data_IF_679000048605
#
_entry.id   IF_679000048605
#
_cell.length_a   1.000
_cell.length_b   1.000
_cell.length_c   1.000
_cell.angle_alpha   90.00
_cell.angle_beta   90.00
_cell.angle_gamma   90.00
#
_symmetry.space_group_name_H-M   'P 1'
#
loop_
_entity.id
_entity.type
_entity.pdbx_description
1 polymer ?
#
# COMPACT_ATOMS: atom_id res chain seq x y z
N UNK A 1 16.51 -10.16 -22.77
CA UNK A 1 16.61 -10.40 -21.58
C UNK A 1 17.68 -8.82 -20.68
N UNK A 2 16.81 -9.15 -19.43
CA UNK A 2 17.52 -7.71 -18.49
C UNK A 2 18.87 -8.69 -17.64
N UNK A 3 20.08 -8.24 -18.01
CA UNK A 3 21.19 -9.04 -17.28
C UNK A 3 21.31 -8.80 -15.85
N UNK A 4 20.56 -7.44 -15.53
CA UNK A 4 20.99 -6.82 -14.27
C UNK A 4 20.00 -6.67 -13.38
N UNK A 5 18.55 -7.32 -13.85
CA UNK A 5 17.66 -7.16 -12.90
C UNK A 5 17.43 -8.01 -11.76
N UNK A 6 17.99 -9.26 -11.54
CA UNK A 6 18.43 -10.35 -10.39
C UNK A 6 19.04 -9.72 -9.19
N UNK A 7 20.15 -8.57 -10.04
CA UNK A 7 21.23 -7.85 -8.65
C UNK A 7 20.54 -6.79 -7.99
N UNK A 8 19.78 -6.15 -9.36
CA UNK A 8 19.32 -4.85 -8.83
C UNK A 8 17.82 -5.12 -8.03
N UNK A 9 17.18 -6.53 -8.22
CA UNK A 9 15.43 -6.77 -7.26
C UNK A 9 16.63 -7.62 -5.82
N UNK A 10 17.95 -8.17 -5.47
CA UNK A 10 18.47 -8.38 -4.26
C UNK A 10 19.19 -7.55 -3.96
N UNK A 11 19.11 -6.50 -4.18
CA UNK A 11 20.02 -4.89 -3.66
C UNK A 11 19.04 -4.61 -3.34
N UNK A 12 17.50 -3.88 -3.46
CA UNK A 12 16.72 -3.33 -3.39
C UNK A 12 16.17 -3.95 -1.60
N UNK A 13 16.11 -5.42 -2.01
CA UNK A 13 15.09 -6.90 -1.01
C UNK A 13 16.44 -6.32 0.25
N UNK A 14 17.55 -6.33 -0.03
CA UNK A 14 18.68 -6.08 0.97
C UNK A 14 18.34 -4.83 1.74
N UNK A 15 18.32 -3.68 0.90
CA UNK A 15 18.29 -2.03 1.52
C UNK A 15 16.75 -2.38 2.50
N UNK A 16 15.81 -3.05 2.55
CA UNK A 16 14.57 -3.03 2.98
C UNK A 16 15.03 -3.41 4.17
N UNK A 17 15.74 -5.12 3.58
CA UNK A 17 15.92 -5.86 5.32
C UNK A 17 16.97 -5.23 6.24
N UNK A 18 17.80 -4.76 5.98
CA UNK A 18 18.80 -4.10 6.27
C UNK A 18 18.65 -2.26 6.99
N UNK A 19 17.86 -1.59 6.41
CA UNK A 19 17.33 -0.29 6.99
C UNK A 19 16.24 -0.35 7.77
N UNK A 20 16.24 0.09 9.01
CA UNK A 20 15.79 -0.05 10.20
C UNK A 20 14.42 1.36 10.11
N UNK A 21 13.26 0.92 10.35
CA UNK A 21 12.39 2.58 9.85
C UNK A 21 12.76 3.42 10.23
N UNK A 22 13.63 3.58 12.36
CA UNK A 22 14.18 4.62 12.31
C UNK A 22 14.99 5.60 11.22
N UNK A 23 15.95 4.52 11.10
CA UNK A 23 16.96 5.33 10.02
C UNK A 23 16.18 5.79 8.47
N UNK A 24 15.28 5.03 8.33
CA UNK A 24 14.04 6.01 6.93
C UNK A 24 13.73 7.23 7.49
N UNK A 25 13.04 7.23 8.32
CA UNK A 25 12.14 8.02 9.13
C UNK A 25 13.13 9.54 9.53
N UNK A 26 14.54 8.95 9.85
CA UNK A 26 15.55 10.23 9.84
C UNK A 26 15.74 11.08 9.09
N UNK A 27 15.87 10.15 8.05
CA UNK A 27 16.10 11.24 6.54
C UNK A 27 15.44 11.79 5.76
N UNK A 28 14.05 11.81 6.41
CA UNK A 28 13.42 12.36 5.63
C UNK A 28 13.30 13.56 6.17
N UNK A 29 12.95 14.85 5.11
CA UNK A 29 12.88 16.18 5.11
C UNK A 29 12.36 17.06 3.74
N UNK A 30 11.82 17.90 4.02
CA UNK A 30 10.75 18.58 2.58
C UNK A 30 12.12 19.01 1.57
N UNK A 31 13.41 19.02 1.59
CA UNK A 31 14.63 19.57 0.84
C UNK A 31 14.88 17.88 0.17
N UNK A 32 14.77 17.07 1.06
CA UNK A 32 14.92 15.60 0.06
C UNK A 32 13.73 15.44 -0.63
N UNK A 33 12.29 15.91 -0.14
CA UNK A 33 11.68 15.27 -1.20
C UNK A 33 11.37 16.11 -2.07
N UNK A 34 11.88 17.21 -2.13
CA UNK A 34 12.14 18.32 -3.22
C UNK A 34 13.00 17.83 -4.38
N UNK A 35 14.42 17.22 -4.45
CA UNK A 35 15.42 16.41 -4.83
C UNK A 35 14.61 15.26 -5.31
N UNK A 36 13.95 14.30 -4.83
CA UNK A 36 13.25 13.51 -5.08
C UNK A 36 12.36 13.37 -6.18
N UNK A 37 11.84 14.62 -6.35
CA UNK A 37 10.55 14.87 -7.27
C UNK A 37 11.34 15.30 -8.39
N UNK A 38 12.30 16.02 -8.61
CA UNK A 38 13.29 16.70 -9.93
C UNK A 38 13.81 15.05 -10.37
N UNK A 39 14.60 14.68 -9.33
CA UNK A 39 15.35 13.28 -9.95
C UNK A 39 14.14 11.84 -10.32
N UNK A 40 13.63 12.01 -9.64
CA UNK A 40 12.14 11.01 -10.37
C UNK A 40 11.67 11.54 -11.97
N UNK A 41 11.42 12.94 -12.18
CA UNK A 41 10.80 13.47 -13.35
C UNK A 41 12.09 13.12 -14.46
N UNK A 42 13.12 13.52 -14.23
CA UNK A 42 14.40 13.47 -15.05
C UNK A 42 14.42 12.03 -15.39
N UNK A 43 14.42 10.75 -14.66
CA UNK A 43 14.31 9.59 -14.76
C UNK A 43 13.35 8.92 -15.62
N UNK A 44 12.01 9.81 -15.06
CA UNK A 44 11.18 9.40 -15.95
C UNK A 44 10.73 9.74 -17.32
N UNK A 45 11.25 11.27 -17.94
CA UNK A 45 11.57 11.38 -19.12
C UNK A 45 12.68 10.80 -19.57
N UNK A 46 13.42 10.53 -19.35
CA UNK A 46 14.96 9.72 -20.01
C UNK A 46 13.90 7.73 -20.30
N UNK A 47 13.25 7.41 -19.25
CA UNK A 47 13.21 5.72 -19.24
C UNK A 47 11.79 5.70 -19.76
N UNK A 48 10.35 6.65 -20.22
CA UNK A 48 9.43 6.70 -20.07
C UNK A 48 8.76 7.21 -21.75
N UNK A 49 8.43 6.43 -22.44
CA UNK A 49 8.77 6.87 -23.71
C UNK A 49 7.07 7.64 -24.08
N UNK A 50 6.09 7.07 -23.40
CA UNK A 50 4.49 8.12 -23.51
C UNK A 50 4.98 9.40 -23.17
N UNK A 51 5.59 9.59 -21.38
CA UNK A 51 6.11 11.05 -20.91
C UNK A 51 6.89 11.78 -21.57
N UNK A 52 7.64 11.26 -22.43
CA UNK A 52 8.71 12.00 -23.17
C UNK A 52 7.80 12.24 -24.24
N UNK A 53 7.25 11.80 -25.08
CA UNK A 53 5.88 12.20 -26.43
C UNK A 53 4.76 13.27 -25.66
N UNK A 54 4.18 13.06 -24.44
CA UNK A 54 3.49 13.82 -23.76
C UNK A 54 3.63 15.29 -23.09
N UNK A 55 5.57 15.18 -23.34
CA UNK A 55 5.89 16.76 -22.64
C UNK A 55 5.95 17.21 -24.40
N UNK A 56 6.87 16.59 -25.48
CA UNK A 56 6.56 17.00 -26.25
C UNK A 56 5.42 18.18 -27.65
N UNK A 57 4.19 17.03 -26.90
CA UNK A 57 3.08 17.37 -27.83
C UNK A 57 2.75 18.55 -27.03
N UNK A 58 3.25 18.57 -25.64
CA UNK A 58 2.79 19.89 -25.19
C UNK A 58 4.05 21.31 -25.13
N UNK A 59 5.04 21.26 -25.67
CA UNK A 59 6.11 22.08 -25.46
C UNK A 59 6.55 22.61 -24.73
N UNK A 60 6.89 21.20 -24.30
CA UNK A 60 8.22 21.70 -22.96
C UNK A 60 9.60 20.86 -22.73
N UNK A 61 10.41 21.55 -23.06
CA UNK A 61 11.51 21.17 -22.73
C UNK A 61 12.31 21.11 -21.68
N UNK A 62 12.43 19.30 -21.32
CA UNK A 62 12.39 19.05 -19.69
C UNK A 62 13.63 19.32 -19.46
N UNK A 63 14.65 19.71 -19.99
CA UNK A 63 16.20 19.85 -19.64
C UNK A 63 15.80 22.13 -19.18
N UNK A 64 14.53 22.58 -18.71
CA UNK A 64 14.62 23.74 -18.42
C UNK A 64 13.90 23.31 -16.68
N UNK A 65 13.45 21.94 -16.42
CA UNK A 65 12.93 22.24 -15.32
C UNK A 65 13.82 21.38 -13.88
N UNK A 66 14.42 22.22 -13.02
CA UNK A 66 15.31 22.37 -12.12
C UNK A 66 14.87 22.36 -10.88
N UNK A 67 13.59 23.30 -10.93
CA UNK A 67 13.23 23.60 -9.26
C UNK A 67 12.14 22.97 -9.28
N UNK A 68 11.05 22.94 -7.94
CA UNK A 68 9.58 22.66 -7.54
C UNK A 68 9.14 23.79 -8.35
N UNK A 69 9.36 24.50 -8.19
CA UNK A 69 8.63 25.88 -9.16
C UNK A 69 8.07 25.64 -10.59
N UNK A 70 9.64 25.08 -11.46
CA UNK A 70 9.21 24.58 -12.58
C UNK A 70 8.45 23.62 -12.82
N UNK A 71 8.57 22.52 -11.77
CA UNK A 71 7.79 21.47 -12.01
C UNK A 71 6.08 21.64 -12.05
N UNK A 72 6.11 23.02 -11.15
CA UNK A 72 4.93 23.17 -11.03
C UNK A 72 3.47 23.59 -12.22
N UNK A 73 4.77 24.02 -13.33
CA UNK A 73 4.55 24.29 -14.57
C UNK A 73 3.94 23.59 -15.55
N UNK A 74 4.12 22.03 -14.96
CA UNK A 74 3.51 20.84 -15.79
C UNK A 74 2.28 20.55 -16.00
N UNK A 75 2.04 20.37 -17.18
CA UNK A 75 0.39 19.51 -17.37
C UNK A 75 0.01 18.90 -16.91
N UNK A 76 -0.68 19.10 -16.03
CA UNK A 76 -1.33 17.31 -15.41
C UNK A 76 -1.80 16.19 -16.57
N UNK A 77 -1.02 14.93 -16.10
CA UNK A 77 -1.48 14.03 -16.61
C UNK A 77 -3.10 13.45 -16.07
N UNK A 78 -3.63 13.36 -17.58
CA UNK A 78 -5.13 12.53 -16.79
C UNK A 78 -5.28 11.00 -17.34
N UNK A 79 -6.36 10.11 -17.31
CA UNK A 79 -6.48 9.31 -17.65
C UNK A 79 -6.81 9.29 -19.22
N UNK A 80 -7.64 10.55 -19.07
CA UNK A 80 -7.90 11.10 -21.24
C UNK A 80 -6.87 11.20 -22.08
N UNK A 81 -6.35 12.93 -21.42
CA UNK A 81 -4.81 13.49 -22.30
C UNK A 81 -3.72 12.21 -22.10
N UNK A 82 -3.92 11.07 -21.22
CA UNK A 82 -2.40 10.32 -20.88
C UNK A 82 -1.89 9.51 -20.87
N UNK A 83 -3.19 8.26 -20.03
CA UNK A 83 -3.01 6.37 -20.02
C UNK A 83 -4.13 5.80 -21.09
N UNK A 84 -5.08 6.64 -22.17
CA UNK A 84 -5.62 6.33 -23.16
C UNK A 84 -5.35 6.48 -24.34
N UNK A 85 -4.22 7.50 -24.03
CA UNK A 85 -3.47 7.95 -25.54
C UNK A 85 -2.39 7.41 -25.79
N UNK A 86 -1.82 6.44 -24.96
CA UNK A 86 -0.30 5.21 -25.18
C UNK A 86 -1.18 4.26 -24.80
N UNK A 87 -0.05 3.24 -25.87
CA UNK A 87 -0.19 1.72 -25.39
C UNK A 87 0.72 1.34 -24.07
N UNK A 88 0.23 0.45 -23.30
CA UNK A 88 0.98 0.21 -22.02
C UNK A 88 2.08 -0.02 -21.96
N UNK A 89 2.65 -0.61 -22.80
CA UNK A 89 4.42 -0.48 -22.91
C UNK A 89 4.98 0.76 -23.05
N UNK A 90 4.27 1.65 -23.72
CA UNK A 90 5.08 3.04 -23.89
C UNK A 90 4.74 3.60 -22.64
N UNK A 91 3.82 3.18 -21.82
CA UNK A 91 3.36 4.00 -20.07
C UNK A 91 4.38 3.29 -19.43
N UNK A 92 5.45 2.15 -19.51
CA UNK A 92 6.46 1.79 -18.87
C UNK A 92 7.82 2.27 -18.68
N UNK A 93 8.72 1.61 -17.96
CA UNK A 93 9.97 1.97 -17.86
C UNK A 93 10.54 1.77 -18.71
N UNK A 94 11.46 1.77 -19.59
CA UNK A 94 11.97 1.70 -20.89
C UNK A 94 11.30 0.84 -21.88
N UNK A 95 9.87 1.33 -22.08
CA UNK A 95 9.12 0.93 -23.50
C UNK A 95 8.67 -0.23 -23.12
N UNK A 96 8.66 -0.94 -22.01
CA UNK A 96 8.10 -2.70 -21.86
C UNK A 96 7.71 -3.26 -20.96
N UNK A 97 6.48 -3.89 -21.53
CA UNK A 97 5.73 -4.43 -20.13
C UNK A 97 6.59 -5.47 -19.27
N UNK A 98 7.45 -5.96 -19.83
CA UNK A 98 7.99 -7.36 -19.04
C UNK A 98 8.95 -6.40 -18.17
N UNK A 99 9.33 -5.05 -18.26
CA UNK A 99 10.02 -4.85 -16.98
C UNK A 99 9.58 -5.06 -15.40
N UNK A 100 8.55 -5.47 -15.13
CA UNK A 100 7.46 -5.23 -13.99
C UNK A 100 7.70 -6.72 -14.06
N UNK A 101 6.85 -7.51 -12.31
CA UNK A 101 7.11 -8.36 -11.95
C UNK A 101 4.77 -9.07 -11.64
N UNK A 102 4.49 -7.58 -11.79
CA UNK A 102 2.81 -7.97 -11.52
C UNK A 102 2.30 -6.49 -12.25
N UNK A 103 1.08 -7.01 -12.40
CA UNK A 103 0.11 -6.19 -13.12
C UNK A 103 -1.41 -6.40 -12.03
N UNK A 104 -1.43 -4.88 -11.34
CA UNK A 104 -2.52 -4.46 -10.44
C UNK A 104 -4.17 -4.02 -11.36
N UNK A 105 -5.28 -4.09 -11.13
CA UNK A 105 -6.04 -2.87 -11.78
C UNK A 105 -6.79 -2.37 -11.47
N UNK A 106 -6.98 -1.21 -11.54
CA UNK A 106 -7.87 -0.23 -11.06
C UNK A 106 -9.67 -0.79 -10.68
N UNK A 107 -10.32 -0.14 -10.45
CA UNK A 107 -11.68 -0.54 -10.29
C UNK A 107 -12.54 -0.01 -11.25
N UNK A 108 -12.19 1.09 -11.89
CA UNK A 108 -13.12 1.53 -13.08
C UNK A 108 -13.74 2.02 -12.53
N UNK A 109 -14.11 2.82 -12.04
CA UNK A 109 -15.10 3.88 -11.63
C UNK A 109 -16.12 4.28 -12.63
N UNK A 110 -15.17 4.86 -13.70
CA UNK A 110 -15.76 5.76 -14.98
C UNK A 110 -15.43 4.71 -16.33
N UNK A 111 -16.34 3.28 -15.72
CA UNK A 111 -16.40 2.57 -16.60
C UNK A 111 -15.53 1.28 -17.30
N UNK A 112 -13.82 2.24 -17.52
CA UNK A 112 -13.26 1.14 -18.21
C UNK A 112 -12.06 1.03 -16.94
N UNK A 113 -11.38 -0.31 -16.82
CA UNK A 113 -10.17 -0.81 -15.62
C UNK A 113 -8.95 -0.09 -16.59
N UNK A 114 -8.01 0.85 -15.55
CA UNK A 114 -7.37 0.72 -15.79
C UNK A 114 -5.56 -0.29 -15.49
N UNK A 115 -4.91 -0.71 -16.37
CA UNK A 115 -3.53 -1.55 -15.71
C UNK A 115 -2.18 -0.77 -15.02
N UNK A 116 -1.79 -1.87 -14.37
CA UNK A 116 -0.71 -0.63 -13.66
C UNK A 116 0.14 -1.84 -12.78
N UNK A 117 1.36 -1.55 -14.15
CA UNK A 117 2.32 -2.10 -13.45
C UNK A 117 2.95 -2.18 -12.50
N UNK A 118 3.81 -3.04 -11.98
CA UNK A 118 4.58 -2.60 -10.73
C UNK A 118 5.87 -3.88 -10.77
N UNK A 119 6.71 -3.30 -9.71
CA UNK A 119 7.57 -4.29 -9.83
C UNK A 119 8.00 -4.45 -8.15
N UNK A 120 9.10 -5.09 -7.69
CA UNK A 120 8.71 -5.50 -5.98
C UNK A 120 9.80 -4.33 -5.51
N UNK A 121 10.09 -3.88 -6.07
CA UNK A 121 10.93 -2.25 -5.74
C UNK A 121 9.99 -1.57 -5.41
N UNK A 122 8.90 -1.36 -6.04
CA UNK A 122 7.56 -0.07 -5.68
C UNK A 122 6.57 -1.52 -4.32
N UNK A 123 6.95 -2.36 -4.24
CA UNK A 123 6.12 -3.22 -3.15
C UNK A 123 6.66 -3.03 -1.86
N UNK A 124 8.39 -2.80 -2.35
CA UNK A 124 9.48 -2.69 -0.99
C UNK A 124 9.19 -1.40 -0.42
N UNK A 125 8.86 -0.46 -1.36
CA UNK A 125 8.97 0.89 -0.61
C UNK A 125 6.89 1.30 0.04
N UNK A 126 6.43 0.57 -0.49
CA UNK A 126 5.09 0.38 0.07
C UNK A 126 4.53 -0.04 1.20
N UNK A 127 5.72 -1.17 1.56
CA UNK A 127 6.04 -2.07 2.64
C UNK A 127 6.62 -1.42 4.03
N UNK A 128 7.20 0.02 3.56
CA UNK A 128 7.64 0.47 4.74
C UNK A 128 6.38 1.36 5.28
N UNK A 129 5.14 1.39 4.68
CA UNK A 129 4.21 2.38 5.31
C UNK A 129 3.72 1.69 5.95
N UNK A 130 3.47 -0.25 5.78
CA UNK A 130 2.96 -1.12 6.25
C UNK A 130 3.52 -0.96 7.66
N UNK A 131 5.08 -1.26 7.97
CA UNK A 131 5.97 -1.06 8.65
C UNK A 131 5.49 -0.07 9.74
N UNK A 132 5.39 1.31 9.10
CA UNK A 132 4.91 2.31 10.22
C UNK A 132 3.84 2.44 10.63
N UNK A 133 2.79 1.75 10.21
CA UNK A 133 1.55 0.86 11.21
C UNK A 133 1.97 -0.10 12.30
N UNK A 134 2.38 -0.92 11.57
CA UNK A 134 2.64 -2.12 12.41
C UNK A 134 3.64 -1.94 13.59
N UNK A 135 4.27 -1.35 13.44
CA UNK A 135 5.79 -1.34 14.09
C UNK A 135 5.47 -0.45 15.36
N UNK A 136 4.58 0.91 15.05
CA UNK A 136 3.83 2.35 15.76
C UNK A 136 2.63 2.20 16.48
N UNK A 137 1.56 1.58 15.93
CA UNK A 137 0.72 1.39 16.63
C UNK A 137 0.53 0.62 16.92
N UNK A 138 0.82 -0.84 16.33
CA UNK A 138 0.24 -1.91 16.81
C UNK A 138 1.57 -2.86 17.67
N UNK A 139 2.78 -2.49 17.51
CA UNK A 139 4.32 -3.28 18.36
C UNK A 139 4.40 -4.10 17.74
N UNK A 140 4.01 -4.50 16.21
CA UNK A 140 3.94 -6.06 15.46
C UNK A 140 5.70 -6.15 15.69
N UNK A 141 6.62 -5.96 15.98
CA UNK A 141 8.46 -5.88 15.94
C UNK A 141 8.32 -7.16 17.26
N UNK A 142 7.49 -7.20 17.92
CA UNK A 142 7.52 -7.22 19.36
C UNK A 142 5.93 -8.45 20.05
N UNK A 143 5.51 -8.65 19.26
CA UNK A 143 3.97 -9.11 19.22
C UNK A 143 3.39 -10.23 18.04
N UNK A 144 3.58 -11.32 18.49
CA UNK A 144 3.27 -12.37 17.56
C UNK A 144 1.58 -12.00 17.09
N UNK A 145 1.71 -12.06 15.82
CA UNK A 145 0.56 -11.47 15.24
C UNK A 145 -0.12 -11.96 13.88
N UNK A 146 -1.21 -12.39 13.89
CA UNK A 146 -2.47 -12.27 12.48
C UNK A 146 -2.56 -11.46 11.79
N UNK A 147 -2.00 -11.40 10.84
CA UNK A 147 -2.61 -11.06 10.11
C UNK A 147 -3.57 -11.56 9.00
N UNK A 148 -4.67 -10.74 8.84
CA UNK A 148 -5.93 -11.27 8.19
C UNK A 148 -6.07 -10.61 6.79
N UNK A 149 -5.45 -10.52 5.53
CA UNK A 149 -6.19 -9.72 4.74
C UNK A 149 -7.17 -9.80 4.16
N UNK A 150 -8.18 -9.22 4.33
CA UNK A 150 -9.74 -9.43 4.08
C UNK A 150 -10.31 -8.33 2.65
N UNK A 151 -9.12 -8.08 2.38
CA UNK A 151 -9.36 -7.66 0.48
C UNK A 151 -9.49 -8.19 -0.22
N UNK A 152 -10.51 -8.14 -1.55
CA UNK A 152 -10.32 -9.03 -2.62
C UNK A 152 -9.23 -9.49 -2.94
N UNK A 153 -8.85 -10.10 -3.62
CA UNK A 153 -7.73 -11.14 -4.20
C UNK A 153 -7.90 -10.75 -5.64
N UNK A 154 -6.68 -11.82 -6.73
CA UNK A 154 -6.59 -11.66 -7.64
C UNK A 154 -5.95 -10.60 -8.39
N UNK A 155 -6.76 -10.20 -9.18
CA UNK A 155 -5.89 -8.78 -10.31
C UNK A 155 -6.09 -7.00 -9.24
N UNK A 156 -7.03 -7.13 -8.48
CA UNK A 156 -7.20 -6.51 -7.77
C UNK A 156 -6.19 -5.59 -6.65
N UNK A 157 -5.20 -4.50 -7.17
CA UNK A 157 -4.25 -3.77 -6.05
C UNK A 157 -4.39 -4.15 -4.47
N UNK A 158 -5.39 -3.79 -3.91
CA UNK A 158 -5.38 -3.87 -2.42
C UNK A 158 -5.18 -5.38 -1.63
N UNK A 159 -5.81 -6.64 -2.21
CA UNK A 159 -5.50 -7.39 -1.59
C UNK A 159 -3.74 -8.29 -1.77
N UNK A 160 -3.28 -8.67 -2.93
CA UNK A 160 -2.17 -8.84 -2.79
C UNK A 160 -1.23 -7.95 -2.69
N UNK A 161 -1.03 -6.84 -2.54
CA UNK A 161 -0.30 -5.53 -2.51
C UNK A 161 0.03 -5.97 -0.43
N UNK A 162 -1.21 -5.79 0.07
CA UNK A 162 -1.39 -6.09 1.21
C UNK A 162 -1.04 -7.27 2.10
N UNK A 163 -1.13 -8.28 1.41
CA UNK A 163 -0.16 -9.64 1.37
C UNK A 163 1.32 -9.48 1.11
N UNK A 164 1.26 -9.41 0.59
CA UNK A 164 2.78 -9.05 0.20
C UNK A 164 4.05 -8.32 1.15
N UNK A 165 3.27 -7.28 1.25
CA UNK A 165 3.81 -6.10 2.15
C UNK A 165 3.86 -6.52 4.03
N UNK A 166 2.64 -7.69 4.49
CA UNK A 166 2.96 -8.26 5.62
C UNK A 166 4.05 -9.07 5.56
N UNK A 167 4.14 -9.56 4.11
CA UNK A 167 4.76 -11.12 4.46
C UNK A 167 6.63 -10.27 4.06
N UNK A 168 6.63 -9.18 3.79
CA UNK A 168 8.23 -8.81 4.15
C UNK A 168 8.34 -8.02 4.85
N UNK A 169 7.49 -7.73 5.99
CA UNK A 169 7.93 -7.35 7.38
C UNK A 169 8.24 -9.05 7.86
N UNK A 170 7.38 -10.03 7.25
CA UNK A 170 7.36 -11.20 8.30
C UNK A 170 9.59 -11.21 7.82
N UNK A 171 10.03 -11.06 6.78
CA UNK A 171 11.16 -11.83 6.48
C UNK A 171 11.79 -10.50 6.83
N UNK A 172 11.63 -9.54 7.63
CA UNK A 172 12.40 -8.52 7.71
C UNK A 172 12.50 -9.09 9.78
N UNK A 173 12.20 -9.75 9.73
CA UNK A 173 12.24 -10.80 11.23
C UNK A 173 11.13 -9.73 12.25
N UNK A 174 9.53 -9.55 12.05
CA UNK A 174 8.69 -9.14 12.41
C UNK A 174 7.80 -10.63 12.72
N UNK A 175 7.72 -10.93 13.93
CA UNK A 175 6.69 -11.74 14.65
C UNK A 175 5.18 -11.89 13.67
N UNK A 176 5.31 -11.96 12.29
CA UNK A 176 3.93 -11.86 11.96
C UNK A 176 3.87 -13.21 11.10
N UNK A 177 2.72 -13.54 11.06
CA UNK A 177 1.87 -14.82 10.52
C UNK A 177 0.70 -14.44 9.43
N UNK A 178 0.77 -14.39 7.84
CA UNK A 178 -0.02 -14.00 6.89
C UNK A 178 -1.20 -14.62 6.65
N UNK A 179 -2.31 -14.66 6.77
CA UNK A 179 -3.74 -15.97 6.02
C UNK A 179 -4.24 -14.60 5.22
N UNK A 180 -4.72 -15.09 3.79
CA UNK A 180 -5.16 -14.30 2.53
C UNK A 180 -6.62 -14.78 2.34
N UNK A 181 -7.96 -14.96 3.62
CA UNK A 181 -8.73 -15.38 3.11
C UNK A 181 -9.56 -14.60 1.81
N UNK A 182 -9.10 -13.52 1.70
CA UNK A 182 -10.14 -12.25 0.85
C UNK A 182 -11.11 -11.64 1.76
N UNK A 183 -11.87 -11.71 0.55
CA UNK A 183 -13.35 -11.08 0.71
C UNK A 183 -14.19 -11.96 1.22
N UNK A 184 -13.92 -13.48 1.86
CA UNK A 184 -14.69 -14.67 1.57
C UNK A 184 -15.10 -14.67 3.29
N UNK A 185 -15.84 -14.03 3.96
CA UNK A 185 -16.31 -14.31 5.20
C UNK A 185 -16.27 -15.35 6.23
N UNK A 186 -16.60 -16.51 5.45
CA UNK A 186 -16.91 -17.85 5.92
C UNK A 186 -15.60 -18.18 6.12
N UNK A 187 -14.28 -17.98 5.60
CA UNK A 187 -13.39 -17.83 5.85
C UNK A 187 -12.31 -17.56 6.42
N UNK A 188 -12.90 -16.24 7.03
CA UNK A 188 -11.93 -15.14 8.11
C UNK A 188 -12.61 -15.74 9.50
N UNK A 189 -14.08 -16.04 9.51
CA UNK A 189 -14.29 -16.52 10.67
C UNK A 189 -13.91 -18.23 11.13
N UNK A 190 -13.84 -18.84 9.39
CA UNK A 190 -12.69 -20.06 9.79
C UNK A 190 -11.11 -19.90 10.51
N UNK A 191 -10.66 -19.22 9.79
CA UNK A 191 -9.04 -18.29 9.94
C UNK A 191 -9.12 -18.12 11.49
N UNK A 192 -9.76 -17.20 11.71
CA UNK A 192 -10.03 -16.43 13.19
C UNK A 192 -9.89 -17.27 14.42
N UNK A 193 -11.33 -18.56 14.72
CA UNK A 193 -11.65 -19.43 15.13
C UNK A 193 -10.50 -20.56 15.48
N UNK A 194 -9.64 -20.26 14.36
CA UNK A 194 -8.87 -21.51 14.06
C UNK A 194 -7.42 -21.32 14.93
N UNK A 195 -6.66 -20.30 14.48
CA UNK A 195 -5.56 -19.99 14.71
C UNK A 195 -5.36 -18.61 15.42
N UNK A 196 -6.24 -18.11 16.16
CA UNK A 196 -5.94 -16.37 16.94
C UNK A 196 -5.80 -16.73 17.87
N UNK A 197 -6.14 -17.76 18.14
CA UNK A 197 -5.86 -18.33 19.88
C UNK A 197 -3.92 -18.43 20.23
N UNK A 198 -3.46 -18.74 19.21
CA UNK A 198 -1.97 -19.13 18.74
C UNK A 198 -1.18 -17.43 18.99
N UNK A 199 -1.53 -16.28 18.60
CA UNK A 199 -1.50 -14.84 18.74
C UNK A 199 -1.97 -14.11 19.75
N UNK A 200 -0.88 -12.78 19.83
CA UNK A 200 -0.73 -11.94 20.59
C UNK A 200 -1.80 -10.75 20.35
N UNK A 201 -2.05 -10.65 19.03
CA UNK A 201 -2.76 -10.06 18.38
C UNK A 201 -3.65 -10.14 16.79
N UNK A 202 -4.69 -10.35 16.37
CA UNK A 202 -4.97 -10.37 15.02
C UNK A 202 -5.00 -9.04 14.28
N UNK A 203 -4.87 -8.58 13.70
CA UNK A 203 -5.06 -7.64 12.51
C UNK A 203 -6.06 -7.74 11.43
N UNK A 204 -6.77 -7.09 10.96
CA UNK A 204 -7.83 -7.02 10.27
C UNK A 204 -7.58 -6.45 8.87
N UNK A 205 -7.27 -6.47 7.92
CA UNK A 205 -6.98 -5.64 7.01
C UNK A 205 -8.10 -5.71 5.84
N UNK A 206 -8.49 -4.32 5.50
CA UNK A 206 -9.77 -4.28 4.65
C UNK A 206 -10.20 -2.77 4.44
N UNK A 207 -11.35 -3.44 3.14
CA UNK A 207 -12.16 -2.05 2.78
C UNK A 207 -13.05 -1.76 4.37
N UNK A 208 -13.07 -0.34 4.84
CA UNK A 208 -13.97 -0.24 6.15
C UNK A 208 -15.58 -0.63 6.16
N UNK A 209 -16.29 -0.47 4.74
CA UNK A 209 -17.70 -1.27 5.04
C UNK A 209 -17.39 -3.04 5.32
N UNK A 210 -16.86 -3.27 4.55
CA UNK A 210 -16.27 -4.65 4.06
C UNK A 210 -15.86 -5.07 5.70
N UNK A 211 -15.04 -4.58 6.30
CA UNK A 211 -14.32 -4.98 8.05
C UNK A 211 -16.08 -4.64 9.10
N UNK A 212 -16.47 -3.39 8.92
CA UNK A 212 -17.82 -3.56 9.68
C UNK A 212 -18.50 -4.82 9.70
N UNK A 213 -18.92 -5.23 8.65
CA UNK A 213 -19.50 -6.17 8.09
C UNK A 213 -19.21 -7.62 8.22
N UNK A 214 -17.74 -7.53 8.50
CA UNK A 214 -17.00 -9.03 8.91
C UNK A 214 -17.15 -9.17 10.90
N UNK A 215 -17.44 -7.96 10.67
CA UNK A 215 -16.91 -7.60 12.46
C UNK A 215 -18.85 -7.80 12.89
N UNK A 216 -19.42 -7.32 12.67
CA UNK A 216 -21.05 -7.61 13.15
C UNK A 216 -21.41 -8.79 12.59
N UNK A 217 -21.29 -9.31 11.65
CA UNK A 217 -21.92 -10.78 11.25
C UNK A 217 -21.13 -11.59 12.24
N UNK A 218 -19.56 -11.28 12.70
CA UNK A 218 -19.23 -12.52 13.48
C UNK A 218 -19.64 -12.26 15.12
N UNK A 219 -19.97 -10.98 15.32
CA UNK A 219 -20.87 -10.89 16.69
C UNK A 219 -21.89 -11.66 16.74
N UNK A 220 -22.76 -12.20 15.52
CA UNK A 220 -24.13 -12.30 15.24
C UNK A 220 -23.99 -13.68 15.04
N UNK A 221 -22.77 -14.06 14.99
CA UNK A 221 -22.09 -15.87 15.01
C UNK A 221 -21.10 -16.19 16.28
N UNK A 222 -21.52 -14.98 17.37
CA UNK A 222 -20.20 -15.43 18.62
C UNK A 222 -19.17 -15.80 18.13
N UNK A 223 -18.60 -14.96 17.35
CA UNK A 223 -17.07 -14.51 17.34
C UNK A 223 -16.95 -13.90 18.72
N UNK A 224 -15.60 -14.40 19.35
CA UNK A 224 -15.79 -13.15 20.52
C UNK A 224 -14.44 -11.86 20.01
N UNK A 225 -14.53 -11.04 19.40
CA UNK A 225 -13.74 -10.52 18.92
C UNK A 225 -12.57 -9.89 20.11
N UNK A 226 -13.10 -9.34 21.13
CA UNK A 226 -12.52 -9.10 21.89
C UNK A 226 -11.95 -9.67 23.23
N UNK A 227 -11.54 -11.16 22.60
CA UNK A 227 -10.55 -12.12 23.10
C UNK A 227 -9.41 -11.89 22.48
N UNK A 228 -9.06 -11.64 20.82
CA UNK A 228 -8.04 -11.88 20.02
C UNK A 228 -7.35 -10.43 20.28
N UNK A 229 -7.55 -9.37 20.73
CA UNK A 229 -6.87 -8.23 21.09
C UNK A 229 -7.00 -7.76 19.56
N UNK A 230 -7.48 -7.34 18.17
CA UNK A 230 -8.11 -7.50 17.45
C UNK A 230 -7.66 -5.51 17.03
N UNK A 231 -6.75 -5.58 16.15
CA UNK A 231 -6.13 -4.46 15.43
C UNK A 231 -7.06 -4.09 14.15
N UNK A 232 -7.33 -3.06 13.03
CA UNK A 232 -7.78 -2.95 11.62
C UNK A 232 -6.72 -2.25 11.19
N UNK A 233 -6.72 -2.01 9.87
CA UNK A 233 -5.81 -1.43 9.01
C UNK A 233 -6.86 -0.91 7.81
N UNK A 234 -7.51 -0.17 7.64
CA UNK A 234 -8.46 0.23 6.35
C UNK A 234 -7.73 1.04 5.22
N UNK A 235 -8.24 0.86 4.14
CA UNK A 235 -8.04 1.05 2.92
C UNK A 235 -9.56 1.69 1.95
N UNK A 236 -8.97 2.59 0.93
CA UNK A 236 -10.13 2.29 -0.22
C UNK A 236 -11.14 3.07 0.05
N UNK A 237 -11.64 3.66 1.07
CA UNK A 237 -12.82 4.01 1.10
C UNK A 237 -12.75 5.34 2.73
N UNK A 238 -13.53 6.43 1.95
CA UNK A 238 -13.40 6.88 3.35
C UNK A 238 -14.42 7.05 4.63
N UNK A 239 -13.90 7.26 5.85
CA UNK A 239 -15.10 7.07 7.27
C UNK A 239 -14.96 8.24 8.16
N UNK A 240 -15.95 8.06 9.12
CA UNK A 240 -16.04 8.99 9.96
C UNK A 240 -15.27 8.88 11.22
N UNK A 241 -15.04 9.53 12.00
CA UNK A 241 -14.39 8.80 13.58
C UNK A 241 -15.52 8.30 14.39
N UNK A 242 -16.78 8.64 14.27
CA UNK A 242 -17.94 8.05 14.93
C UNK A 242 -17.44 6.61 14.53
N UNK A 243 -17.57 6.50 13.12
CA UNK A 243 -17.97 5.03 12.38
C UNK A 243 -16.71 4.21 13.20
N UNK A 244 -15.06 4.81 13.14
CA UNK A 244 -13.75 4.21 14.11
C UNK A 244 -14.36 3.74 15.55
N UNK A 245 -14.59 4.55 16.27
CA UNK A 245 -15.52 4.50 17.21
C UNK A 245 -16.22 3.29 17.63
N UNK A 246 -16.91 3.07 16.82
CA UNK A 246 -18.43 2.22 16.70
C UNK A 246 -17.68 0.73 16.17
N UNK A 247 -16.66 0.77 15.63
CA UNK A 247 -15.83 -0.18 15.44
C UNK A 247 -14.95 -1.05 16.50
N UNK A 248 -14.83 0.25 17.01
CA UNK A 248 -13.84 0.11 18.33
C UNK A 248 -14.54 -0.70 19.61
N UNK A 249 -15.63 -0.06 19.67
CA UNK A 249 -16.57 -0.85 20.47
C UNK A 249 -17.03 -2.03 20.57
N UNK A 250 -17.20 -2.50 19.14
CA UNK A 250 -17.43 -4.12 18.47
C UNK A 250 -16.39 -5.04 19.06
N UNK A 251 -15.30 -4.78 18.67
CA UNK A 251 -13.99 -5.02 19.22
C UNK A 251 -13.42 -5.59 20.69
N UNK A 252 -14.03 -4.55 21.43
CA UNK A 252 -13.78 -4.20 22.70
C UNK A 252 -12.05 -3.58 22.61
N UNK A 253 -11.92 -2.59 21.61
CA UNK A 253 -10.67 -1.64 22.04
C UNK A 253 -10.91 -0.49 22.78
N UNK A 254 -9.93 -0.51 23.71
CA UNK A 254 -10.06 0.66 25.03
C UNK A 254 -8.88 1.94 24.22
N UNK A 255 -8.26 1.72 22.96
CA UNK A 255 -7.14 2.90 22.72
C UNK A 255 -7.26 2.37 20.87
N UNK A 256 -8.12 3.11 20.23
CA UNK A 256 -8.48 3.11 19.26
C UNK A 256 -7.74 3.69 18.51
N UNK A 257 -6.45 4.93 18.52
CA UNK A 257 -5.91 5.37 18.09
C UNK A 257 -4.34 4.25 17.91
N UNK A 258 -4.20 3.58 18.68
CA UNK A 258 -3.52 2.53 18.44
C UNK A 258 -4.04 0.94 18.41
N UNK A 259 -5.01 1.24 17.97
CA UNK A 259 -5.53 -0.38 17.50
C UNK A 259 -6.26 -0.55 16.14
N UNK A 260 -6.20 0.56 15.54
CA UNK A 260 -6.73 1.02 14.40
C UNK A 260 -5.47 1.68 13.79
N UNK A 261 -5.42 2.07 12.18
CA UNK A 261 -4.82 2.89 11.30
C UNK A 261 -5.78 2.92 9.61
N UNK A 262 -5.38 4.02 9.32
CA UNK A 262 -5.79 3.99 7.59
C UNK A 262 -4.83 4.07 6.49
N UNK A 263 -4.60 3.90 5.52
CA UNK A 263 -3.86 3.73 4.48
C UNK A 263 -4.82 4.82 3.46
N UNK A 264 -4.25 5.47 3.11
CA UNK A 264 -3.98 6.80 1.77
C UNK A 264 -3.51 6.34 0.63
N UNK A 265 -4.16 6.05 -0.14
CA UNK A 265 -3.37 5.64 -1.83
C UNK A 265 -4.32 5.33 -3.06
N UNK A 266 -3.78 5.60 -4.26
CA UNK A 266 -4.61 4.97 -5.20
C UNK A 266 -3.88 3.51 -6.11
N UNK A 267 -4.31 3.29 -7.10
CA UNK A 267 -4.00 2.29 -7.81
C UNK A 267 -3.06 2.54 -8.91
N UNK A 268 -3.09 3.63 -9.05
CA UNK A 268 -1.35 4.16 -10.16
C UNK A 268 -0.36 4.68 -8.93
N UNK A 269 -0.69 5.56 -8.06
CA UNK A 269 0.70 5.97 -6.97
C UNK A 269 1.23 5.43 -5.40
N UNK A 270 -0.07 3.89 -5.36
CA UNK A 270 0.28 2.97 -4.43
C UNK A 270 -0.33 3.43 -2.87
N UNK A 271 0.37 3.52 -2.11
CA UNK A 271 0.18 4.13 -0.85
C UNK A 271 1.17 5.47 -0.59
N UNK A 272 0.32 6.51 -0.53
CA UNK A 272 0.71 7.62 -0.83
C UNK A 272 1.09 8.18 0.77
N UNK A 273 0.10 7.72 1.84
CA UNK A 273 0.00 8.08 3.59
C UNK A 273 -0.50 6.97 4.04
N UNK A 274 0.04 7.20 5.77
CA UNK A 274 -0.86 6.27 6.65
C UNK A 274 -1.16 7.29 7.66
N UNK A 275 -2.21 6.81 8.62
CA UNK A 275 -1.98 7.26 9.46
C UNK A 275 -1.03 6.88 10.53
N UNK A 276 -1.31 7.63 11.82
CA UNK A 276 -0.07 7.62 13.20
C UNK A 276 -1.28 7.38 14.21
N UNK A 277 -0.47 7.33 15.44
CA UNK A 277 -1.59 7.21 16.72
C UNK A 277 -1.67 8.73 16.92
N UNK A 278 -0.52 9.57 16.21
CA UNK A 278 -0.81 10.94 16.87
C UNK A 278 -1.77 11.99 15.95
N UNK A 279 -1.95 11.13 14.74
CA UNK A 279 -3.34 12.01 13.69
C UNK A 279 -4.69 11.56 13.74
N UNK A 280 -4.91 10.47 14.93
CA UNK A 280 -5.93 9.82 14.90
C UNK A 280 -6.82 10.31 16.64
N UNK A 281 -5.94 11.39 17.18
CA UNK A 281 -6.56 12.54 18.25
C UNK A 281 -7.09 13.55 18.01
#
# INVERSE_FOLDING_TARGET
MYPNRPQEVLQAYQAFLSTSLEAQLSTASPAMAETAVLELFHQVVATVPAYRAFLQTHDIDPTCIHTLTDFQTLPFTTKENYLRQYALSQLCRTGEATSCDMVAVSSGSTGQPSFWLRSLRDELQIATRFEQIFYDSFAADRRRTLAVVCFALGTWVGGMYTANCCRHLASKGYPITVVTPGNHKAEIFRVVQALAADFEQVVLLGYPPFLKDVIDEGIAQNIAWHQYNVKWVMAGEVFSEAWRSLVGDRLGSTQVCYDSASLYGTADAGVLGNETPLSIT
#
